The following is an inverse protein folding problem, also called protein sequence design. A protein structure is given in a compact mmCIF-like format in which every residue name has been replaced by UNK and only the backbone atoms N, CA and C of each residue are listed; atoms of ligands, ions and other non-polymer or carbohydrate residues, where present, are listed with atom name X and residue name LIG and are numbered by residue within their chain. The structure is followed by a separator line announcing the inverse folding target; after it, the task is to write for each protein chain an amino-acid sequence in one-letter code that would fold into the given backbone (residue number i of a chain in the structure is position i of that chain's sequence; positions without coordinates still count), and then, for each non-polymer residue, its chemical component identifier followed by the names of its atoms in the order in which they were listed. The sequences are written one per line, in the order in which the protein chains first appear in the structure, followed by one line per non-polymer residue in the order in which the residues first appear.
data_IF_216330244625
#
_entry.id   IF_216330244625
#
_cell.length_a   1.000
_cell.length_b   1.000
_cell.length_c   1.000
_cell.angle_alpha   90.00
_cell.angle_beta   90.00
_cell.angle_gamma   90.00
#
_symmetry.space_group_name_H-M   'P 1'
#
loop_
_entity.id
_entity.type
_entity.pdbx_description
1 polymer ?
#
# COMPACT_ATOMS: atom_id res chain seq x y z
N UNK A 1 -57.76 -25.67 6.36
CA UNK A 1 -56.65 -25.52 6.90
C UNK A 1 -55.93 -24.67 6.57
N UNK A 2 -56.04 -23.24 6.79
CA UNK A 2 -54.84 -22.41 5.74
C UNK A 2 -53.68 -22.49 6.34
N UNK A 3 -52.55 -23.14 5.42
CA UNK A 3 -51.38 -22.74 5.67
C UNK A 3 -51.09 -21.21 5.23
N UNK A 4 -50.42 -20.38 6.24
CA UNK A 4 -49.51 -19.25 6.31
C UNK A 4 -48.27 -19.32 5.83
N UNK A 5 -47.74 -19.01 4.38
CA UNK A 5 -46.92 -18.76 3.94
C UNK A 5 -45.84 -17.66 4.60
N UNK A 6 -44.85 -18.28 4.99
CA UNK A 6 -43.68 -17.06 5.65
C UNK A 6 -43.05 -16.49 4.31
N UNK A 7 -43.10 -14.90 4.84
CA UNK A 7 -42.18 -14.24 3.37
C UNK A 7 -40.93 -15.10 3.59
N UNK A 8 -39.97 -15.75 2.64
CA UNK A 8 -38.97 -15.77 2.28
C UNK A 8 -37.86 -14.35 2.78
N UNK A 9 -37.38 -14.41 3.46
CA UNK A 9 -36.47 -13.24 3.94
C UNK A 9 -35.67 -13.34 2.71
N UNK A 10 -35.46 -11.69 1.71
CA UNK A 10 -33.83 -11.11 0.45
C UNK A 10 -32.99 -11.33 1.15
N UNK A 11 -32.40 -12.90 0.70
CA UNK A 11 -31.04 -12.84 0.72
C UNK A 11 -30.26 -12.01 -0.19
N UNK A 12 -30.05 -10.49 0.06
CA UNK A 12 -30.02 -9.69 -1.19
C UNK A 12 -28.94 -8.35 -0.27
N UNK A 13 -27.56 -9.03 -0.36
CA UNK A 13 -26.64 -8.30 -0.51
C UNK A 13 -25.58 -9.38 -0.11
N UNK A 14 -24.87 -9.48 -1.16
CA UNK A 14 -23.44 -9.63 -1.45
C UNK A 14 -22.61 -8.52 -0.36
N UNK A 15 -21.39 -9.25 0.05
CA UNK A 15 -20.60 -8.18 1.13
C UNK A 15 -20.02 -7.36 0.25
N UNK A 16 -20.26 -5.79 0.48
CA UNK A 16 -20.09 -4.65 -0.10
C UNK A 16 -18.65 -4.80 -1.03
N UNK A 17 -18.44 -4.64 -2.49
CA UNK A 17 -16.91 -5.07 -3.09
C UNK A 17 -16.43 -3.80 -2.58
N UNK A 18 -15.28 -3.57 -1.44
CA UNK A 18 -14.16 -2.86 -1.04
C UNK A 18 -13.70 -2.41 -1.61
N UNK A 19 -13.38 -1.09 -2.31
CA UNK A 19 -12.26 -0.75 -2.83
C UNK A 19 -10.94 -0.93 -2.45
N UNK A 20 -10.19 -1.65 -3.12
CA UNK A 20 -8.52 -1.24 -2.93
C UNK A 20 -7.84 -0.05 -3.28
N UNK A 21 -7.19 0.37 -2.69
CA UNK A 21 -6.14 2.02 -3.44
C UNK A 21 -5.79 1.27 -4.65
N UNK A 22 -5.93 2.04 -6.04
CA UNK A 22 -5.24 2.40 -6.83
C UNK A 22 -4.75 3.51 -7.47
N UNK A 23 -3.11 3.27 -7.52
CA UNK A 23 -2.20 4.33 -8.29
C UNK A 23 -2.01 3.82 -9.38
N UNK A 24 -3.03 3.40 -10.00
CA UNK A 24 -2.57 3.37 -11.78
C UNK A 24 -1.44 2.70 -12.06
N UNK A 25 -1.16 3.05 -13.50
CA UNK A 25 0.24 2.40 -13.90
C UNK A 25 1.34 3.09 -13.77
N UNK A 26 1.33 4.18 -13.72
CA UNK A 26 2.64 5.23 -13.64
C UNK A 26 2.55 5.95 -12.66
N UNK A 27 2.41 6.12 -11.32
CA UNK A 27 1.98 7.41 -10.33
C UNK A 27 2.99 7.91 -10.60
N UNK A 28 2.54 9.08 -9.50
CA UNK A 28 3.63 10.19 -9.24
C UNK A 28 5.23 9.81 -8.62
N UNK A 29 4.85 9.08 -7.71
CA UNK A 29 6.27 8.50 -7.13
C UNK A 29 6.82 7.64 -7.50
N UNK A 30 7.01 6.75 -8.38
CA UNK A 30 7.49 5.87 -9.05
C UNK A 30 8.03 6.81 -10.39
N UNK A 31 7.38 7.79 -10.87
CA UNK A 31 8.21 9.05 -11.48
C UNK A 31 9.20 9.71 -11.03
N UNK A 32 8.85 10.47 -9.91
CA UNK A 32 9.59 10.66 -8.72
C UNK A 32 11.14 9.84 -8.46
N UNK A 33 10.83 8.67 -8.10
CA UNK A 33 12.08 7.86 -8.06
C UNK A 33 12.96 7.63 -9.43
N UNK A 34 12.13 7.44 -10.44
CA UNK A 34 12.60 7.21 -11.92
C UNK A 34 14.00 8.56 -12.04
N UNK A 35 13.33 9.37 -12.09
CA UNK A 35 13.96 11.08 -12.16
C UNK A 35 15.08 11.27 -11.18
N UNK A 36 14.81 10.52 -9.94
CA UNK A 36 15.95 10.39 -8.97
C UNK A 36 17.43 9.37 -8.90
N UNK A 37 17.22 8.50 -9.78
CA UNK A 37 18.01 7.11 -10.11
C UNK A 37 18.34 7.50 -11.83
N UNK A 38 17.93 7.80 -12.56
CA UNK A 38 18.81 8.64 -13.55
C UNK A 38 19.75 8.73 -13.78
N UNK A 39 20.62 10.08 -12.99
CA UNK A 39 21.37 10.90 -13.00
C UNK A 39 22.76 9.92 -12.65
N UNK A 40 22.32 8.55 -11.88
CA UNK A 40 23.33 7.78 -11.08
C UNK A 40 23.27 6.51 -12.65
N UNK A 41 22.60 6.02 -12.72
CA UNK A 41 22.32 4.63 -13.32
C UNK A 41 21.59 4.51 -14.53
N UNK A 42 21.56 5.93 -15.29
CA UNK A 42 20.78 5.94 -16.63
C UNK A 42 19.30 5.52 -16.68
N UNK A 43 18.54 6.17 -17.20
CA UNK A 43 16.59 6.24 -17.06
C UNK A 43 16.41 4.63 -17.29
N UNK A 44 15.83 3.83 -16.01
CA UNK A 44 15.60 2.62 -15.87
C UNK A 44 14.33 1.73 -17.23
N UNK A 45 14.53 0.97 -17.58
CA UNK A 45 13.51 0.69 -18.72
C UNK A 45 12.29 0.14 -17.87
N UNK A 46 11.15 0.71 -18.12
CA UNK A 46 9.93 0.06 -17.49
C UNK A 46 9.54 -0.77 -18.03
N UNK A 47 9.55 -2.18 -17.65
CA UNK A 47 8.84 -3.87 -18.36
C UNK A 47 7.70 -3.74 -17.53
N UNK A 48 6.50 -4.75 -18.35
CA UNK A 48 5.47 -4.93 -17.66
C UNK A 48 5.67 -6.56 -16.64
N UNK A 49 6.85 -7.39 -17.33
CA UNK A 49 6.94 -8.59 -16.63
C UNK A 49 8.11 -8.80 -16.71
N UNK A 50 9.03 -9.05 -15.62
CA UNK A 50 10.67 -9.36 -15.53
C UNK A 50 10.77 -10.74 -16.55
N UNK A 51 11.54 -10.46 -17.57
CA UNK A 51 11.78 -11.08 -18.45
C UNK A 51 13.24 -11.99 -18.19
N UNK A 52 12.80 -13.55 -17.88
CA UNK A 52 14.07 -14.29 -17.55
C UNK A 52 15.47 -14.44 -18.10
N UNK A 53 15.23 -13.42 -19.17
CA UNK A 53 16.55 -13.47 -20.42
C UNK A 53 17.49 -12.34 -19.15
N UNK A 54 17.03 -11.26 -18.60
CA UNK A 54 17.99 -10.43 -18.12
C UNK A 54 18.24 -10.85 -17.13
N UNK A 55 18.36 -12.22 -16.53
CA UNK A 55 19.61 -12.75 -15.61
C UNK A 55 20.75 -13.31 -15.68
N UNK A 56 20.83 -13.23 -17.25
CA UNK A 56 22.04 -14.24 -18.24
C UNK A 56 22.44 -12.31 -18.91
N UNK A 57 21.98 -11.03 -18.77
CA UNK A 57 22.69 -10.11 -18.88
C UNK A 57 23.27 -9.72 -18.01
N UNK A 58 24.85 -9.25 -18.38
CA UNK A 58 26.03 -8.44 -17.40
C UNK A 58 25.62 -7.25 -17.07
N UNK A 59 24.90 -6.01 -17.73
CA UNK A 59 23.95 -4.66 -17.67
C UNK A 59 22.64 -4.89 -17.69
N UNK A 60 22.06 -4.71 -17.10
CA UNK A 60 20.67 -4.40 -16.61
C UNK A 60 20.24 -3.42 -15.82
N UNK A 61 19.10 -2.42 -16.12
CA UNK A 61 18.48 -1.32 -15.88
C UNK A 61 17.10 -1.31 -15.91
N UNK A 62 16.14 -2.29 -14.97
CA UNK A 62 15.01 -2.55 -15.22
C UNK A 62 13.93 -1.72 -14.03
N UNK A 63 12.38 -1.55 -14.64
CA UNK A 63 11.75 -1.08 -13.47
C UNK A 63 10.05 -2.09 -13.89
N UNK A 64 10.07 -2.74 -12.91
CA UNK A 64 8.56 -3.59 -13.17
C UNK A 64 7.57 -3.65 -12.01
N UNK A 65 6.04 -3.50 -12.49
CA UNK A 65 5.29 -3.43 -11.48
C UNK A 65 4.96 -4.81 -10.99
N UNK A 66 4.90 -5.22 -9.61
CA UNK A 66 4.59 -6.28 -8.71
C UNK A 66 3.54 -6.16 -8.37
N UNK A 67 2.24 -5.14 -8.28
CA UNK A 67 1.08 -5.02 -7.35
C UNK A 67 0.76 -4.29 -6.65
N UNK A 68 -0.33 -3.82 -6.08
CA UNK A 68 -0.69 -3.06 -5.58
C UNK A 68 -0.05 -1.56 -5.29
N UNK A 69 0.15 -1.12 -6.24
CA UNK A 69 0.70 -0.14 -6.45
C UNK A 69 2.17 0.14 -6.35
N UNK A 70 3.23 -0.97 -6.16
CA UNK A 70 4.66 -1.08 -6.03
C UNK A 70 5.29 -1.81 -6.89
N UNK A 71 6.47 -1.06 -7.18
CA UNK A 71 7.57 -1.71 -8.43
C UNK A 71 8.61 -2.15 -7.92
N UNK A 72 9.40 -3.41 -8.55
CA UNK A 72 10.78 -3.52 -8.23
C UNK A 72 11.52 -2.51 -9.36
N UNK A 73 12.61 -2.01 -8.97
CA UNK A 73 13.98 -1.49 -9.70
C UNK A 73 15.18 -2.44 -9.41
N UNK A 74 15.72 -3.22 -10.31
CA UNK A 74 16.86 -4.10 -10.71
C UNK A 74 17.08 -3.48 -11.81
N UNK A 75 18.76 -3.38 -11.09
CA UNK A 75 19.87 -2.77 -11.84
C UNK A 75 21.11 -3.47 -11.46
N UNK A 76 22.11 -3.85 -12.20
CA UNK A 76 23.50 -4.22 -12.23
C UNK A 76 24.40 -2.67 -11.93
N UNK A 77 25.61 -2.83 -11.19
CA UNK A 77 26.75 -2.33 -10.63
C UNK A 77 27.51 -2.52 -11.60
N UNK A 78 28.51 -1.87 -12.07
CA UNK A 78 29.82 -1.92 -12.92
C UNK A 78 30.61 -2.58 -11.88
N UNK A 79 31.30 -3.31 -11.93
CA UNK A 79 32.40 -4.13 -11.00
C UNK A 79 31.63 -4.92 -9.76
N UNK A 80 30.65 -5.59 -9.93
CA UNK A 80 29.96 -6.19 -9.27
C UNK A 80 29.19 -7.52 -9.78
N UNK A 81 29.31 -8.50 -9.15
CA UNK A 81 28.75 -9.17 -10.24
C UNK A 81 27.60 -10.13 -9.36
N UNK A 82 26.72 -9.10 -8.45
CA UNK A 82 25.16 -9.16 -7.82
C UNK A 82 24.96 -8.54 -8.15
N UNK A 83 23.31 -8.46 -8.77
CA UNK A 83 22.13 -7.69 -9.15
C UNK A 83 21.82 -6.92 -7.36
N UNK A 84 21.43 -5.64 -8.10
CA UNK A 84 20.54 -5.08 -6.55
C UNK A 84 18.91 -4.61 -6.92
N UNK A 85 18.63 -4.54 -5.83
CA UNK A 85 17.00 -4.42 -6.16
C UNK A 85 16.35 -3.70 -5.09
N UNK A 86 15.70 -2.79 -5.60
CA UNK A 86 15.32 -1.55 -5.14
C UNK A 86 13.47 -1.80 -4.74
N UNK A 87 12.88 -1.55 -4.17
CA UNK A 87 11.38 -1.81 -3.21
C UNK A 87 10.83 -0.22 -3.59
N UNK A 88 10.33 0.14 -4.79
CA UNK A 88 9.18 1.34 -5.08
C UNK A 88 7.97 1.50 -4.17
N UNK A 89 8.19 1.61 -3.06
CA UNK A 89 6.59 1.75 -2.52
C UNK A 89 5.67 3.18 -2.75
N UNK A 90 4.64 3.41 -2.39
CA UNK A 90 3.48 4.69 -2.25
C UNK A 90 4.55 5.37 -0.88
N UNK A 91 4.38 6.71 -0.91
CA UNK A 91 5.11 7.56 -0.06
C UNK A 91 4.43 7.29 1.38
N UNK A 92 4.89 7.22 2.47
CA UNK A 92 4.73 7.02 3.74
C UNK A 92 4.07 8.25 4.24
N UNK A 93 3.24 8.06 5.03
CA UNK A 93 2.28 9.60 5.68
C UNK A 93 3.15 9.46 6.71
N UNK A 94 3.11 10.41 7.32
CA UNK A 94 3.81 11.00 8.16
C UNK A 94 3.50 10.22 10.02
N UNK A 95 3.99 10.56 10.69
CA UNK A 95 3.87 9.64 11.88
C UNK A 95 2.26 10.12 12.72
N UNK A 96 2.80 11.07 12.61
CA UNK A 96 1.30 11.86 13.10
C UNK A 96 -0.09 11.64 12.53
N UNK A 97 0.22 11.80 11.34
CA UNK A 97 -1.13 11.33 10.10
C UNK A 97 -1.25 10.09 11.20
N UNK A 98 -0.78 8.78 10.79
CA UNK A 98 -1.27 7.52 11.53
C UNK A 98 -1.29 7.41 12.42
N UNK A 99 -0.46 7.77 13.51
CA UNK A 99 -1.25 7.68 14.66
C UNK A 99 -2.52 8.56 15.26
N UNK A 100 -2.79 9.46 14.51
CA UNK A 100 -4.29 9.82 14.03
C UNK A 100 -5.55 8.66 13.70
N UNK A 101 -4.78 8.37 12.94
CA UNK A 101 -5.42 7.02 11.87
C UNK A 101 -6.02 5.65 13.05
N UNK A 102 -4.83 5.26 13.69
CA UNK A 102 -4.98 4.58 14.91
C UNK A 102 -5.78 4.99 15.61
N UNK A 103 -5.87 5.78 16.44
CA UNK A 103 -6.68 6.52 17.04
C UNK A 103 -8.06 6.39 16.78
N UNK A 104 -8.45 6.96 15.47
CA UNK A 104 -9.65 6.96 15.07
C UNK A 104 -10.31 5.72 14.53
N UNK A 105 -9.64 4.94 14.26
CA UNK A 105 -9.89 3.12 13.96
C UNK A 105 -10.09 2.90 15.80
N UNK A 106 -9.17 3.09 16.41
CA UNK A 106 -9.90 2.31 17.79
C UNK A 106 -11.30 2.65 18.27
N UNK A 107 -11.88 4.15 17.82
CA UNK A 107 -12.88 4.93 18.06
C UNK A 107 -14.28 4.31 17.20
N UNK A 108 -13.84 3.62 16.19
CA UNK A 108 -14.60 3.63 15.12
C UNK A 108 -15.24 1.42 15.19
N UNK A 109 -13.78 0.82 15.54
CA UNK A 109 -14.07 -0.55 15.37
C UNK A 109 -15.05 -0.89 16.23
N UNK A 110 -16.03 -2.03 15.58
CA UNK A 110 -17.08 -2.43 16.63
C UNK A 110 -16.87 -4.12 16.00
N UNK A 111 -17.87 -5.18 16.23
CA UNK A 111 -18.29 -6.08 16.20
C UNK A 111 -17.01 -7.51 16.83
N UNK A 112 -17.39 -8.06 15.70
CA UNK A 112 -16.65 -9.35 15.90
C UNK A 112 -15.37 -9.02 15.23
N UNK A 113 -14.31 -10.05 15.91
CA UNK A 113 -13.29 -10.08 15.65
C UNK A 113 -13.44 -11.34 14.11
N UNK A 114 -12.78 -11.09 12.81
CA UNK A 114 -12.77 -11.34 11.54
C UNK A 114 -11.77 -12.82 11.81
N UNK A 115 -12.20 -13.72 11.29
CA UNK A 115 -11.13 -15.11 11.20
C UNK A 115 -10.32 -14.82 10.28
N UNK A 116 -10.48 -14.65 8.78
CA UNK A 116 -9.65 -14.39 7.84
C UNK A 116 -8.51 -13.10 7.57
N UNK A 117 -7.80 -13.50 6.69
CA UNK A 117 -6.53 -12.13 6.46
C UNK A 117 -7.36 -11.50 5.27
N UNK A 118 -8.55 -12.33 4.43
CA UNK A 118 -9.51 -11.45 3.68
C UNK A 118 -10.44 -10.78 4.44
N UNK A 119 -11.43 -11.22 5.30
CA UNK A 119 -12.14 -10.78 6.13
C UNK A 119 -11.32 -9.28 7.02
N UNK A 120 -10.58 -9.48 7.24
CA UNK A 120 -9.82 -8.45 8.11
C UNK A 120 -9.63 -7.17 6.93
N UNK A 121 -8.81 -7.48 5.78
CA UNK A 121 -8.87 -6.58 5.08
C UNK A 121 -10.22 -5.64 4.34
N UNK A 122 -10.98 -6.75 4.23
CA UNK A 122 -12.46 -5.77 3.82
C UNK A 122 -12.83 -5.18 5.41
N UNK A 123 -12.71 -5.50 6.21
CA UNK A 123 -13.23 -4.53 7.67
C UNK A 123 -12.48 -3.71 7.73
N UNK A 124 -11.04 -3.41 7.46
CA UNK A 124 -10.16 -2.29 7.39
C UNK A 124 -10.04 -1.45 6.81
N UNK A 125 -10.50 -1.73 5.42
CA UNK A 125 -10.68 -1.03 4.33
C UNK A 125 -11.89 0.07 4.60
N UNK A 126 -13.13 -1.19 4.70
CA UNK A 126 -14.85 -0.48 4.97
C UNK A 126 -14.52 0.72 6.01
N UNK A 127 -14.02 0.55 7.71
CA UNK A 127 -13.29 1.20 8.42
C UNK A 127 -12.39 2.75 7.92
N UNK A 128 -11.46 2.38 7.34
CA UNK A 128 -10.62 3.55 6.37
C UNK A 128 -11.72 4.47 5.33
N UNK A 129 -12.78 3.83 4.85
CA UNK A 129 -13.73 4.63 3.94
C UNK A 129 -13.95 5.52 5.13
N UNK A 130 -14.53 5.13 6.13
CA UNK A 130 -15.84 5.75 6.95
C UNK A 130 -14.97 6.78 7.87
N UNK A 131 -13.59 6.43 8.10
CA UNK A 131 -13.03 7.97 8.86
C UNK A 131 -12.14 8.51 8.25
N UNK A 132 -11.63 8.39 7.31
CA UNK A 132 -11.33 9.00 6.12
C UNK A 132 -12.23 10.29 5.63
N UNK A 133 -11.46 11.83 5.81
CA UNK A 133 -12.20 12.49 5.17
C UNK A 133 -11.36 13.39 3.81
N UNK A 134 -11.41 13.00 2.85
CA UNK A 134 -10.80 13.42 2.09
C UNK A 134 -10.59 15.29 1.73
N UNK A 135 -9.86 15.87 1.76
CA UNK A 135 -9.91 17.29 1.87
C UNK A 135 -8.96 18.18 1.01
N UNK A 136 -8.84 19.39 0.75
CA UNK A 136 -7.79 19.97 0.15
C UNK A 136 -7.26 20.89 1.11
N UNK A 137 -7.32 21.17 2.10
CA UNK A 137 -6.82 22.22 3.21
C UNK A 137 -5.60 21.49 3.57
N UNK A 138 -4.74 22.29 4.65
CA UNK A 138 -3.60 21.66 4.92
C UNK A 138 -4.18 21.14 6.80
N UNK A 139 -3.71 20.42 7.47
CA UNK A 139 -3.82 19.34 7.99
C UNK A 139 -3.10 19.41 9.07
N UNK A 140 -3.49 19.85 10.88
CA UNK A 140 -2.31 19.94 11.68
C UNK A 140 -2.64 18.61 12.53
N UNK A 141 -2.18 17.31 12.05
CA UNK A 141 -2.19 16.21 11.95
C UNK A 141 -1.51 15.81 13.92
N UNK A 142 -0.65 16.92 14.30
CA UNK A 142 -0.20 16.78 15.95
C UNK A 142 -1.16 17.19 16.94
N UNK A 143 -2.24 17.77 16.40
CA UNK A 143 -3.09 17.72 17.53
C UNK A 143 -4.05 16.93 17.25
N UNK A 144 -4.57 16.48 16.00
CA UNK A 144 -5.85 15.02 15.98
C UNK A 144 -5.05 13.98 16.54
N UNK A 145 -3.45 13.57 16.32
CA UNK A 145 -3.10 12.71 17.26
C UNK A 145 -3.46 12.40 18.82
N UNK A 146 -3.20 13.69 18.93
CA UNK A 146 -3.44 13.45 20.86
C UNK A 146 -5.57 13.85 21.04
N UNK A 147 -6.14 13.80 20.29
CA UNK A 147 -7.27 13.91 20.54
C UNK A 147 -7.82 12.38 20.68
N UNK A 148 -8.29 12.29 21.93
CA UNK A 148 -8.76 10.83 22.46
C UNK A 148 -9.81 10.43 21.91
N UNK A 149 -10.75 11.26 21.32
CA UNK A 149 -12.18 10.68 20.87
C UNK A 149 -12.41 10.76 19.84
N UNK A 150 -11.16 11.29 18.65
CA UNK A 150 -11.25 11.21 17.44
C UNK A 150 -11.93 10.13 16.88
N UNK A 151 -12.72 10.33 15.60
CA UNK A 151 -13.48 9.51 14.71
C UNK A 151 -13.49 9.61 13.66
N UNK A 152 -12.98 10.29 12.93
CA UNK A 152 -12.66 11.00 11.62
C UNK A 152 -11.39 11.45 11.31
N UNK A 153 -10.86 11.55 10.21
CA UNK A 153 -9.23 12.39 10.16
C UNK A 153 -9.70 12.51 9.13
N UNK A 154 -9.23 14.25 8.80
CA UNK A 154 -9.46 15.01 7.25
C UNK A 154 -7.71 14.64 6.69
N UNK A 155 -7.73 14.21 5.52
CA UNK A 155 -7.02 13.76 4.75
C UNK A 155 -6.48 14.52 3.64
N UNK A 156 -5.52 14.75 3.64
CA UNK A 156 -5.75 15.15 1.48
C UNK A 156 -5.39 14.31 1.12
N UNK A 157 -6.68 14.28 -0.23
CA UNK A 157 -6.84 13.77 -1.34
C UNK A 157 -5.98 12.89 -1.95
N UNK A 158 -4.75 13.43 -2.53
CA UNK A 158 -3.52 12.46 -2.85
C UNK A 158 -2.98 11.51 -1.15
N UNK A 159 -2.99 11.49 -0.40
CA UNK A 159 -2.67 10.92 1.12
C UNK A 159 -3.76 9.77 1.42
N UNK A 160 -4.94 10.02 0.70
CA UNK A 160 -5.97 8.94 1.20
C UNK A 160 -5.69 7.52 0.75
N UNK A 161 -5.29 7.11 -0.74
CA UNK A 161 -4.89 6.01 -0.72
C UNK A 161 -3.45 5.15 -0.65
N UNK A 162 -2.49 6.24 0.28
CA UNK A 162 -1.28 6.07 0.99
C UNK A 162 -1.71 5.32 1.87
N UNK A 163 -2.49 5.99 2.65
CA UNK A 163 -2.99 5.64 3.97
C UNK A 163 -3.46 4.33 3.72
N UNK A 164 -4.55 4.14 3.39
CA UNK A 164 -5.23 2.91 3.05
C UNK A 164 -4.06 1.92 2.91
N UNK A 165 -3.00 1.82 1.45
CA UNK A 165 -1.97 1.09 1.15
C UNK A 165 -1.42 0.66 2.74
N UNK A 166 -0.58 1.96 3.07
CA UNK A 166 0.09 1.63 4.36
C UNK A 166 -0.80 0.65 5.82
N UNK A 167 -2.10 1.71 5.88
CA UNK A 167 -2.00 0.77 7.26
C UNK A 167 -2.87 -1.05 7.07
N UNK A 168 -3.09 -1.47 5.65
CA UNK A 168 -3.39 -2.79 5.23
C UNK A 168 -2.09 -3.46 5.13
N UNK A 169 -1.18 -2.70 4.91
CA UNK A 169 -0.10 -3.41 4.88
C UNK A 169 0.89 -3.40 6.34
N UNK A 170 0.22 -2.45 7.19
CA UNK A 170 0.99 -2.63 8.45
C UNK A 170 0.49 -3.80 9.56
N UNK A 171 -1.18 -3.37 9.53
CA UNK A 171 -1.74 -4.20 10.32
C UNK A 171 -2.19 -5.73 9.68
N UNK A 172 -1.93 -5.84 8.73
CA UNK A 172 -2.56 -7.37 8.42
C UNK A 172 -1.61 -8.30 7.53
N UNK A 173 -0.29 -7.15 7.51
CA UNK A 173 0.91 -8.13 7.76
C UNK A 173 1.54 -8.98 6.75
N UNK A 174 1.40 -9.39 5.39
CA UNK A 174 1.89 -9.96 4.30
C UNK A 174 0.82 -9.88 3.38
N UNK A 175 -0.53 -9.53 3.39
CA UNK A 175 -1.00 -9.68 1.90
C UNK A 175 -0.96 -9.50 0.82
N UNK A 176 -0.34 -7.77 0.91
CA UNK A 176 -0.22 -7.27 -0.08
C UNK A 176 1.15 -7.58 -0.71
N UNK A 177 2.12 -7.63 -0.11
CA UNK A 177 3.30 -8.39 0.09
C UNK A 177 3.86 -9.72 0.08
N UNK A 178 2.67 -10.77 -0.37
CA UNK A 178 3.21 -12.31 -0.30
C UNK A 178 3.37 -12.35 -1.81
N UNK A 179 3.34 -11.96 -2.68
CA UNK A 179 3.87 -12.01 -3.81
C UNK A 179 5.45 -11.96 -4.11
N UNK A 180 5.76 -11.13 -3.17
CA UNK A 180 7.41 -10.61 -2.91
C UNK A 180 7.92 -11.42 -2.19
N UNK A 181 7.87 -12.02 -0.83
CA UNK A 181 8.45 -13.26 -0.29
C UNK A 181 8.19 -14.21 -1.21
N UNK A 182 7.79 -14.37 -2.08
CA UNK A 182 7.36 -15.43 -3.03
C UNK A 182 8.32 -15.89 -4.58
N UNK A 183 9.18 -14.24 -4.65
CA UNK A 183 9.93 -13.96 -5.36
C UNK A 183 11.64 -15.37 -5.13
N UNK A 184 12.13 -15.88 -5.69
CA UNK A 184 13.15 -16.65 -5.05
C UNK A 184 14.11 -16.09 -4.96
N UNK A 185 14.52 -14.68 -5.56
CA UNK A 185 15.55 -14.26 -5.60
C UNK A 185 16.01 -12.98 -4.89
N UNK A 186 15.02 -12.66 -4.12
CA UNK A 186 14.81 -11.91 -2.95
C UNK A 186 15.56 -12.31 -1.42
N UNK A 187 16.56 -12.99 -1.35
CA UNK A 187 17.31 -13.27 -0.06
C UNK A 187 17.83 -12.84 0.76
N UNK A 188 18.21 -11.16 0.21
CA UNK A 188 18.42 -9.83 1.24
C UNK A 188 18.15 -8.61 1.06
N UNK A 189 16.80 -8.85 2.37
CA UNK A 189 15.82 -7.01 2.09
C UNK A 189 16.87 -6.43 3.24
N UNK A 190 17.58 -5.62 2.19
CA UNK A 190 17.35 -3.80 3.12
C UNK A 190 17.16 -3.21 2.73
N UNK A 191 16.20 -2.51 3.57
CA UNK A 191 15.17 -1.53 3.23
C UNK A 191 15.91 -0.04 3.09
N UNK A 192 15.96 0.36 2.18
CA UNK A 192 16.38 1.79 1.96
C UNK A 192 16.19 2.75 3.00
N UNK A 193 16.91 2.34 4.06
CA UNK A 193 16.53 3.81 5.15
C UNK A 193 17.81 4.79 4.44
N UNK A 194 17.23 6.07 3.84
CA UNK A 194 17.06 7.22 3.37
C UNK A 194 18.16 7.61 4.57
N UNK A 195 19.67 7.72 4.33
CA UNK A 195 20.83 8.33 4.92
C UNK A 195 20.69 9.33 4.86
N UNK A 196 21.07 10.08 6.06
CA UNK A 196 21.38 11.41 6.25
C UNK A 196 20.19 12.58 6.69
N UNK A 197 19.79 13.11 7.68
CA UNK A 197 19.62 13.79 8.37
C UNK A 197 20.72 14.64 8.65
N UNK A 198 21.57 15.87 7.91
CA UNK A 198 22.59 16.78 8.70
C UNK A 198 21.50 18.22 9.10
#
# INVERSE_FOLDING_TARGET
MRFSLLPRRRRGTGPAEVKEPDFGERPQYLQDYISKVSGELGEPVYMEKLDSSLKKQRAYNVVYPVGGGVFIHAYSIKGSDTGKYAVIEPPRPSLELMKAIDVALANVISGEAPESAEERKRLLLSLLDRILEPTDSEVDYSSLASDIELRRVPVKREWADYVKYHVIRDKIGVGVLEPFLRTPTLRTYRPAALATYT
#
